data_IF_902327182071
#
_entry.id   IF_902327182071
#
_cell.length_a   1.000
_cell.length_b   1.000
_cell.length_c   1.000
_cell.angle_alpha   90.00
_cell.angle_beta   90.00
_cell.angle_gamma   90.00
#
_symmetry.space_group_name_H-M   'P 1'
#
loop_
_entity.id
_entity.type
_entity.pdbx_description
1 polymer ?
#
# COMPACT_ATOMS: atom_id res chain seq x y z
N UNK A 1 -12.26 -3.15 -22.09
CA UNK A 1 -11.44 -1.66 -21.67
C UNK A 1 -10.33 -1.85 -20.02
N UNK A 2 -9.18 -1.67 -20.12
CA UNK A 2 -8.49 -1.84 -19.17
C UNK A 2 -8.83 -0.02 -18.13
N UNK A 3 -8.59 -0.65 -16.80
CA UNK A 3 -9.11 0.65 -16.33
C UNK A 3 -7.36 0.26 -15.63
N UNK A 4 -6.89 1.77 -14.82
CA UNK A 4 -5.63 1.96 -14.77
C UNK A 4 -6.10 2.64 -13.15
N UNK A 5 -5.35 2.34 -11.74
CA UNK A 5 -5.53 2.34 -10.64
C UNK A 5 -4.14 3.22 -10.43
N UNK A 6 -4.27 4.09 -9.07
CA UNK A 6 -3.23 4.26 -8.26
C UNK A 6 -3.57 3.88 -6.53
N UNK A 7 -2.83 3.19 -6.18
CA UNK A 7 -2.75 2.69 -4.82
C UNK A 7 -1.48 2.67 -4.29
N UNK A 8 -0.99 2.96 -2.95
CA UNK A 8 0.27 2.69 -2.50
C UNK A 8 0.39 1.26 -1.70
N UNK A 9 2.14 0.85 -2.50
CA UNK A 9 2.28 -0.23 -2.30
C UNK A 9 2.73 -0.45 -0.97
N UNK A 10 2.02 -1.16 -0.02
CA UNK A 10 2.52 -1.60 1.36
C UNK A 10 3.27 -2.91 1.53
N UNK A 11 2.97 -3.67 0.54
CA UNK A 11 3.69 -5.15 0.85
C UNK A 11 4.95 -5.52 -0.20
N UNK A 12 6.33 -5.66 0.07
CA UNK A 12 7.30 -6.09 -1.29
C UNK A 12 6.85 -7.66 -1.14
N UNK A 13 7.93 -8.11 -2.28
CA UNK A 13 8.05 -10.06 -2.22
C UNK A 13 8.36 -10.26 -0.95
N UNK A 14 7.85 -11.33 -0.08
CA UNK A 14 7.87 -12.08 0.60
C UNK A 14 7.37 -11.46 2.22
N UNK A 15 7.13 -9.75 2.05
CA UNK A 15 6.60 -9.20 3.45
C UNK A 15 5.45 -10.88 3.68
N UNK A 16 5.20 -10.44 4.75
CA UNK A 16 3.97 -10.66 5.87
C UNK A 16 3.04 -9.53 6.27
N UNK A 17 1.43 -9.27 5.61
CA UNK A 17 1.12 -8.70 5.93
C UNK A 17 -0.26 -8.63 6.48
N UNK A 18 -0.27 -8.14 8.13
CA UNK A 18 -1.20 -8.49 9.09
C UNK A 18 -1.83 -7.04 9.07
N UNK A 19 -3.30 -6.73 9.11
CA UNK A 19 -4.05 -5.96 9.71
C UNK A 19 -5.22 -6.18 10.64
N UNK A 20 -5.77 -5.13 11.58
CA UNK A 20 -6.76 -5.63 12.24
C UNK A 20 -7.39 -4.00 11.49
N UNK A 21 -8.99 -3.58 12.56
CA UNK A 21 -9.63 -2.42 12.05
C UNK A 21 -8.95 -1.46 11.81
N UNK A 22 -7.72 -1.18 12.34
CA UNK A 22 -7.73 0.29 12.30
C UNK A 22 -6.05 0.41 11.93
N UNK A 23 -5.27 -0.85 12.15
CA UNK A 23 -3.62 -0.95 11.71
C UNK A 23 -3.08 -1.74 10.83
N UNK A 24 -2.29 -1.55 10.30
CA UNK A 24 -1.47 -2.34 9.06
C UNK A 24 0.13 -3.06 9.68
N UNK A 25 0.42 -3.99 9.90
CA UNK A 25 1.29 -4.28 10.47
C UNK A 25 2.25 -5.42 8.89
N UNK A 26 3.95 -4.98 9.11
CA UNK A 26 4.36 -5.37 8.02
C UNK A 26 5.54 -6.38 8.64
N UNK A 27 5.75 -7.62 8.78
CA UNK A 27 6.63 -8.33 9.15
C UNK A 27 6.76 -8.19 10.48
N UNK A 28 5.44 -7.80 11.61
CA UNK A 28 5.70 -8.10 12.22
C UNK A 28 5.13 -5.98 13.03
N UNK A 29 6.01 -5.39 11.82
CA UNK A 29 6.41 -3.59 12.56
C UNK A 29 5.11 -2.95 12.49
N UNK A 30 4.01 -2.24 13.17
CA UNK A 30 3.16 -1.81 13.23
C UNK A 30 3.25 -0.57 11.92
N UNK A 31 3.11 -0.25 11.19
CA UNK A 31 3.29 0.74 10.30
C UNK A 31 2.46 2.16 11.32
N UNK A 32 3.24 3.07 10.83
CA UNK A 32 2.33 4.86 11.53
C UNK A 32 2.18 5.28 10.23
N UNK A 33 0.77 5.35 10.00
CA UNK A 33 0.29 5.56 8.04
C UNK A 33 0.20 7.23 8.44
N UNK A 34 0.63 8.71 8.31
CA UNK A 34 0.45 9.67 8.17
C UNK A 34 -0.29 10.05 7.41
N UNK A 35 0.08 9.47 6.07
CA UNK A 35 -1.07 9.73 4.74
C UNK A 35 -2.36 9.15 4.60
N UNK A 36 -2.65 8.15 6.09
CA UNK A 36 -4.19 8.01 6.27
C UNK A 36 -4.57 8.55 6.76
N UNK A 37 -6.17 9.22 6.51
CA UNK A 37 -6.71 10.30 7.34
C UNK A 37 -7.81 9.48 8.31
N UNK A 38 -8.22 8.08 7.69
CA UNK A 38 -9.66 7.42 8.22
C UNK A 38 -8.85 5.79 7.95
N UNK A 39 -8.33 5.30 9.47
CA UNK A 39 -7.61 4.18 9.17
C UNK A 39 -9.19 2.93 9.42
N UNK A 40 -9.53 1.91 8.22
CA UNK A 40 -10.33 1.30 8.13
C UNK A 40 -9.86 -0.02 7.33
N UNK A 41 -10.13 -1.16 8.05
CA UNK A 41 -9.84 -2.47 7.61
C UNK A 41 -10.50 -3.87 7.73
N UNK A 42 -11.21 -4.28 6.77
CA UNK A 42 -12.16 -5.68 7.01
C UNK A 42 -12.12 -6.64 7.75
N UNK A 43 -12.63 -7.37 8.83
CA UNK A 43 -12.15 -8.22 9.33
C UNK A 43 -12.62 -9.64 9.02
N UNK A 44 -12.25 -10.62 9.51
CA UNK A 44 -11.07 -10.87 10.68
C UNK A 44 -10.01 -10.60 9.89
N UNK A 45 -8.51 -10.20 10.57
CA UNK A 45 -7.00 -10.94 10.65
C UNK A 45 -6.93 -11.81 9.45
N UNK A 46 -6.10 -11.64 8.24
CA UNK A 46 -5.39 -12.62 7.58
C UNK A 46 -4.20 -12.35 6.99
N UNK A 47 -3.64 -13.41 7.49
CA UNK A 47 -1.89 -12.72 7.00
C UNK A 47 -2.10 -13.21 5.54
N UNK A 48 -1.05 -12.33 5.14
CA UNK A 48 -1.12 -12.32 3.45
C UNK A 48 0.37 -12.37 3.60
N UNK A 49 1.02 -13.27 2.89
CA UNK A 49 2.21 -13.55 2.21
C UNK A 49 2.40 -13.54 0.42
N UNK A 50 3.33 -12.42 0.82
CA UNK A 50 3.16 -11.46 -0.66
C UNK A 50 4.19 -12.71 -1.59
N UNK A 51 3.59 -12.85 -2.48
CA UNK A 51 4.41 -13.58 -3.41
C UNK A 51 5.18 -13.14 -4.13
N UNK A 52 6.74 -14.27 -5.11
CA UNK A 52 7.53 -13.42 -5.43
C UNK A 52 6.86 -12.73 -6.59
N UNK A 53 7.66 -11.88 -7.63
CA UNK A 53 7.32 -10.62 -8.52
C UNK A 53 5.31 -10.45 -8.14
N UNK A 54 5.46 -10.10 -7.13
CA UNK A 54 4.06 -9.13 -6.52
C UNK A 54 3.87 -8.77 -5.85
N UNK A 55 3.28 -7.66 -5.24
CA UNK A 55 2.88 -6.68 -4.28
C UNK A 55 1.62 -6.66 -3.95
N UNK A 56 1.63 -6.38 -2.17
CA UNK A 56 0.44 -5.71 -1.68
C UNK A 56 -0.05 -4.37 -1.77
N UNK A 57 -0.50 -4.23 -1.97
CA UNK A 57 -1.55 -2.76 -2.43
C UNK A 57 -2.15 -2.22 -1.99
N UNK A 58 -2.37 -1.07 -1.24
CA UNK A 58 -3.41 -0.33 -0.19
C UNK A 58 -4.09 0.80 -0.87
N UNK A 59 -5.17 1.31 -0.74
CA UNK A 59 -5.44 3.09 -0.79
C UNK A 59 -5.65 3.91 0.22
N UNK A 60 -4.73 5.15 0.12
CA UNK A 60 -5.08 5.78 1.50
C UNK A 60 -6.02 6.42 1.83
N UNK A 61 -7.20 6.28 0.94
CA UNK A 61 -8.52 6.35 1.32
C UNK A 61 -8.90 5.00 2.12
N UNK A 62 -8.46 4.33 2.95
CA UNK A 62 -8.95 2.75 3.22
C UNK A 62 -10.35 2.16 3.19
N UNK A 63 -11.69 3.10 3.91
CA UNK A 63 -12.93 2.78 4.24
C UNK A 63 -13.59 2.37 2.80
N UNK A 64 -13.17 3.10 1.43
CA UNK A 64 -13.28 3.37 0.11
C UNK A 64 -12.83 3.02 -1.09
N UNK A 65 -11.72 2.19 -0.54
CA UNK A 65 -10.61 1.70 -1.54
C UNK A 65 -11.10 0.06 -1.80
N UNK A 66 -11.43 0.13 -3.27
CA UNK A 66 -10.91 -1.55 -3.26
C UNK A 66 -9.49 -1.77 -3.89
N UNK A 67 -8.80 -2.59 -3.04
CA UNK A 67 -7.41 -3.30 -3.08
C UNK A 67 -6.75 -4.41 -3.20
N UNK A 68 -5.65 -4.48 -2.45
CA UNK A 68 -5.59 -6.26 -2.25
C UNK A 68 -5.99 -7.00 -1.40
N UNK A 69 -6.90 -5.87 -0.38
CA UNK A 69 -7.31 -6.37 0.62
C UNK A 69 -8.86 -7.44 0.12
N UNK A 70 -9.51 -7.01 -0.75
CA UNK A 70 -10.42 -7.25 -2.09
C UNK A 70 -10.56 -8.45 -2.76
N UNK A 71 -9.07 -8.32 -3.72
CA UNK A 71 -8.89 -8.66 -5.17
C UNK A 71 -7.18 -9.55 -4.83
N UNK A 72 -6.86 -8.83 -3.85
CA UNK A 72 -5.39 -10.20 -3.90
C UNK A 72 -4.24 -9.31 -4.09
N UNK A 73 -3.21 -10.10 -4.97
CA UNK A 73 -1.93 -9.45 -4.97
C UNK A 73 -1.93 -9.09 -6.64
N UNK A 74 -1.08 -7.93 -6.49
CA UNK A 74 -0.90 -7.01 -7.94
C UNK A 74 0.54 -7.91 -8.32
N UNK A 75 0.40 -8.65 -9.43
CA UNK A 75 1.72 -9.10 -10.57
C UNK A 75 2.67 -8.10 -10.88
N UNK A 76 3.92 -8.02 -10.65
CA UNK A 76 4.78 -7.12 -11.16
C UNK A 76 5.07 -6.52 -12.57
N UNK A 77 4.26 -7.21 -13.31
CA UNK A 77 3.89 -6.94 -14.92
C UNK A 77 2.78 -5.86 -15.14
N UNK A 78 1.90 -6.24 -14.06
CA UNK A 78 0.82 -4.70 -14.09
C UNK A 78 1.27 -3.54 -13.28
N UNK A 79 2.13 -3.41 -12.98
CA UNK A 79 2.48 -2.28 -12.39
C UNK A 79 3.19 -1.14 -13.27
N UNK A 80 2.91 -0.07 -14.36
CA UNK A 80 3.13 0.57 -15.32
C UNK A 80 3.97 1.68 -14.43
N UNK A 81 4.24 2.14 -13.77
CA UNK A 81 5.42 2.95 -12.89
C UNK A 81 5.26 3.30 -11.35
N UNK A 82 5.97 4.30 -11.08
CA UNK A 82 5.49 5.23 -9.39
C UNK A 82 4.96 6.58 -9.77
N UNK A 83 4.10 6.84 -9.19
CA UNK A 83 3.77 8.36 -9.50
C UNK A 83 4.46 9.10 -8.97
N UNK A 84 5.11 10.21 -9.35
CA UNK A 84 6.26 10.85 -8.65
C UNK A 84 6.19 12.89 -7.90
N UNK A 85 4.98 12.89 -8.65
CA UNK A 85 3.90 14.11 -8.82
C UNK A 85 2.34 14.76 -8.88
N UNK A 86 1.80 15.27 -8.11
CA UNK A 86 0.81 16.19 -8.51
C UNK A 86 0.55 17.15 -9.32
N UNK A 87 0.17 17.23 -10.69
CA UNK A 87 -0.12 18.48 -10.92
C UNK A 87 -1.34 19.29 -11.42
N UNK A 88 -2.39 18.58 -10.54
CA UNK A 88 -3.39 19.29 -10.41
C UNK A 88 -3.64 19.64 -9.21
N UNK A 89 -4.08 21.02 -8.58
CA UNK A 89 -4.72 21.82 -9.70
C UNK A 89 -3.61 22.70 -10.41
N UNK A 90 -3.98 23.34 -11.50
CA UNK A 90 -3.17 23.82 -12.16
C UNK A 90 -2.43 24.80 -10.81
N UNK A 91 -0.88 25.18 -11.20
CA UNK A 91 -0.12 25.89 -10.01
C UNK A 91 -0.15 25.51 -8.98
N UNK A 92 -0.59 24.23 -8.19
CA UNK A 92 -0.49 23.67 -6.95
C UNK A 92 0.58 22.57 -7.20
N UNK A 93 1.61 22.51 -8.13
CA UNK A 93 2.60 21.48 -8.34
C UNK A 93 2.90 20.83 -7.02
N UNK A 94 2.91 19.71 -6.71
CA UNK A 94 3.57 18.86 -5.49
C UNK A 94 4.09 17.99 -6.11
N UNK A 95 5.74 17.53 -5.14
CA UNK A 95 6.26 15.96 -5.26
C UNK A 95 5.72 15.15 -4.51
N UNK A 96 5.57 14.11 -4.70
CA UNK A 96 4.78 13.25 -3.51
C UNK A 96 5.81 12.78 -2.50
N UNK A 97 5.09 13.29 -1.78
CA UNK A 97 6.17 12.74 -0.44
C UNK A 97 6.30 11.28 -0.33
N UNK A 98 6.55 10.10 -0.32
CA UNK A 98 6.77 8.94 -0.45
C UNK A 98 6.50 8.24 0.99
N UNK A 99 7.09 8.85 2.26
CA UNK A 99 7.04 8.53 3.83
C UNK A 99 8.14 7.30 3.90
N UNK A 100 9.24 7.65 3.90
CA UNK A 100 9.89 6.46 3.86
C UNK A 100 10.32 5.86 5.30
N UNK A 101 10.05 6.82 6.15
CA UNK A 101 10.15 6.46 7.81
C UNK A 101 8.93 5.45 8.46
N UNK A 102 8.13 5.41 7.25
CA UNK A 102 7.09 4.38 7.87
C UNK A 102 7.55 3.11 7.74
N UNK A 103 8.48 3.05 6.58
CA UNK A 103 8.71 1.49 6.62
C UNK A 103 10.55 1.11 6.58
N UNK A 104 11.01 2.54 7.37
CA UNK A 104 12.38 2.13 7.65
C UNK A 104 12.67 0.98 8.69
N UNK A 105 11.91 0.83 9.80
CA UNK A 105 11.93 -0.25 11.04
C UNK A 105 11.71 -2.05 9.99
N UNK A 106 11.46 -2.23 8.96
CA UNK A 106 10.91 -3.02 8.34
C UNK A 106 12.09 -3.64 7.89
N UNK A 107 12.52 -4.52 7.75
CA UNK A 107 14.04 -5.09 7.46
C UNK A 107 13.67 -5.90 6.08
N UNK A 108 14.22 -5.05 5.07
CA UNK A 108 13.87 -5.71 3.78
C UNK A 108 14.93 -7.06 3.63
N UNK A 109 14.41 -8.31 3.60
CA UNK A 109 14.63 -9.22 3.34
C UNK A 109 15.17 -9.13 1.93
N UNK A 110 16.81 -10.03 1.43
CA UNK A 110 17.78 -9.79 0.41
C UNK A 110 17.57 -10.98 -0.08
#
# INVERSE_FOLDING_TARGET
TSKDFIKRVIGLPGDTIIYDSTTVRVDGVVLKEPYVSQPANPPPPHPWIVPANSYFVMGDNRPASDDSRDWGYVPRGDIVGKAVMVYWPLGNWELINTYPTVYAQIKVSQ
#
